data_IF_488813113179
#
_entry.id   IF_488813113179
#
_cell.length_a   1.000
_cell.length_b   1.000
_cell.length_c   1.000
_cell.angle_alpha   90.00
_cell.angle_beta   90.00
_cell.angle_gamma   90.00
#
_symmetry.space_group_name_H-M   'P 1'
#
loop_
_entity.id
_entity.type
_entity.pdbx_description
1 polymer ?
#
# COMPACT_ATOMS: atom_id res chain seq x y z
N UNK A 1 -59.70 -5.33 31.62
CA UNK A 1 -58.41 -6.55 31.26
C UNK A 1 -57.93 -6.00 29.63
N UNK A 2 -56.68 -7.09 30.43
CA UNK A 2 -55.73 -6.30 29.46
C UNK A 2 -55.47 -5.75 27.96
N UNK A 3 -54.59 -5.18 27.55
CA UNK A 3 -54.67 -4.43 26.03
C UNK A 3 -53.55 -4.83 26.01
N UNK A 4 -53.15 -6.03 24.88
CA UNK A 4 -51.98 -6.67 24.46
C UNK A 4 -51.49 -5.87 22.98
N UNK A 5 -50.02 -5.28 22.76
CA UNK A 5 -49.94 -4.52 22.06
C UNK A 5 -48.68 -6.21 21.48
N UNK A 6 -49.13 -6.29 19.92
CA UNK A 6 -48.14 -7.08 19.21
C UNK A 6 -47.15 -6.57 18.85
N UNK A 7 -45.99 -6.85 19.66
CA UNK A 7 -44.49 -6.30 18.87
C UNK A 7 -44.18 -6.86 17.90
N UNK A 8 -43.65 -6.47 16.53
CA UNK A 8 -43.60 -6.64 15.44
C UNK A 8 -42.08 -7.44 15.82
N UNK A 9 -41.91 -8.35 15.44
CA UNK A 9 -40.34 -8.47 15.19
C UNK A 9 -39.34 -8.49 14.10
N UNK A 10 -38.75 -7.50 14.14
CA UNK A 10 -38.27 -7.34 12.88
C UNK A 10 -36.67 -8.58 12.65
N UNK A 11 -37.02 -9.32 11.83
CA UNK A 11 -35.93 -10.85 10.89
C UNK A 11 -34.58 -9.73 11.08
N UNK A 12 -33.82 -10.58 11.83
CA UNK A 12 -32.23 -10.10 11.68
C UNK A 12 -31.85 -11.11 10.37
N UNK A 13 -31.75 -9.82 9.66
CA UNK A 13 -31.20 -10.41 8.04
C UNK A 13 -29.49 -9.83 7.59
N UNK A 14 -28.93 -10.41 9.13
CA UNK A 14 -27.30 -10.02 8.61
C UNK A 14 -26.37 -11.04 8.11
N UNK A 15 -27.32 -12.50 8.21
CA UNK A 15 -26.62 -13.93 7.27
C UNK A 15 -27.13 -13.53 6.27
N UNK A 16 -28.32 -13.51 5.70
CA UNK A 16 -28.40 -13.21 4.64
C UNK A 16 -27.86 -12.14 3.73
N UNK A 17 -27.80 -10.92 4.25
CA UNK A 17 -26.76 -9.80 3.82
C UNK A 17 -25.45 -10.06 3.56
N UNK A 18 -24.87 -11.21 4.84
CA UNK A 18 -23.24 -11.53 4.39
C UNK A 18 -23.15 -12.37 3.57
N UNK A 19 -24.10 -13.30 3.58
CA UNK A 19 -23.99 -14.00 2.52
C UNK A 19 -24.32 -13.79 0.92
N UNK A 20 -25.20 -12.67 0.45
CA UNK A 20 -24.96 -11.76 -0.63
C UNK A 20 -24.05 -10.67 -0.84
N UNK A 21 -23.49 -10.57 0.36
CA UNK A 21 -21.91 -9.82 0.12
C UNK A 21 -20.30 -10.62 -0.49
N UNK A 22 -20.82 -11.98 0.07
CA UNK A 22 -19.83 -13.01 -0.34
C UNK A 22 -20.03 -13.51 -1.76
N UNK A 23 -21.21 -13.41 -1.93
CA UNK A 23 -21.16 -14.16 -3.80
C UNK A 23 -21.16 -12.69 -4.27
N UNK A 24 -21.09 -11.44 -4.17
CA UNK A 24 -20.78 -10.21 -4.94
C UNK A 24 -19.28 -9.87 -4.89
N UNK A 25 -17.79 -10.64 -4.35
CA UNK A 25 -16.85 -10.37 -4.74
C UNK A 25 -16.18 -11.28 -5.72
N UNK A 26 -16.09 -9.98 -6.83
CA UNK A 26 -15.87 -10.13 -8.07
C UNK A 26 -14.50 -10.30 -8.19
N UNK A 27 -13.48 -10.47 -7.11
CA UNK A 27 -12.74 -11.37 -6.72
C UNK A 27 -11.91 -12.69 -6.97
N UNK A 28 -13.33 -13.45 -7.65
CA UNK A 28 -13.39 -14.95 -7.52
C UNK A 28 -12.98 -15.23 -8.69
N UNK A 29 -11.22 -15.48 -9.53
CA UNK A 29 -10.50 -15.86 -10.32
C UNK A 29 -9.10 -16.72 -9.13
N UNK A 30 -9.69 -17.69 -8.75
CA UNK A 30 -8.75 -18.03 -8.19
C UNK A 30 -8.01 -19.31 -8.88
N UNK A 31 -6.62 -18.53 -8.70
CA UNK A 31 -5.45 -19.17 -9.77
C UNK A 31 -5.55 -20.78 -8.83
N UNK A 32 -5.72 -21.96 -10.06
CA UNK A 32 -5.22 -23.18 -9.10
C UNK A 32 -3.94 -23.47 -8.50
N UNK A 33 -4.98 -23.67 -7.67
CA UNK A 33 -4.16 -24.00 -6.42
C UNK A 33 -3.01 -24.95 -6.29
N UNK A 34 -1.56 -24.08 -6.46
CA UNK A 34 -0.36 -24.84 -6.25
C UNK A 34 -0.50 -25.10 -4.87
N UNK A 35 0.03 -26.23 -4.52
CA UNK A 35 0.22 -26.96 -2.90
C UNK A 35 1.59 -26.10 -2.13
N UNK A 36 0.94 -24.86 -1.24
CA UNK A 36 1.31 -24.24 -0.75
C UNK A 36 2.09 -24.57 0.14
N UNK A 37 3.53 -25.00 -0.17
CA UNK A 37 4.21 -25.21 1.26
C UNK A 37 4.87 -23.79 1.46
N UNK A 38 4.62 -23.56 2.58
CA UNK A 38 5.17 -22.59 3.06
C UNK A 38 6.13 -21.85 2.42
N UNK A 39 5.59 -20.41 1.30
CA UNK A 39 6.32 -19.69 0.74
C UNK A 39 7.02 -18.97 1.85
N UNK A 40 8.09 -19.05 2.05
CA UNK A 40 9.03 -18.10 3.12
C UNK A 40 9.40 -16.42 2.09
N UNK A 41 8.94 -15.91 3.04
CA UNK A 41 9.58 -14.40 2.35
C UNK A 41 10.39 -13.50 3.06
N UNK A 42 11.35 -13.79 2.72
CA UNK A 42 12.55 -13.49 3.46
C UNK A 42 12.90 -11.60 3.74
N UNK A 43 12.08 -10.74 3.03
CA UNK A 43 12.12 -9.58 3.39
C UNK A 43 10.66 -9.41 3.83
N UNK A 44 9.81 -10.15 4.08
CA UNK A 44 8.36 -9.36 4.49
C UNK A 44 8.20 -9.94 5.50
N UNK A 45 8.81 -11.04 5.61
CA UNK A 45 8.67 -12.23 7.41
C UNK A 45 9.56 -11.45 8.45
N UNK A 46 10.36 -10.17 8.03
CA UNK A 46 10.77 -9.64 9.10
C UNK A 46 10.22 -8.00 9.53
N UNK A 47 9.36 -7.62 8.38
CA UNK A 47 9.04 -6.08 8.48
C UNK A 47 7.13 -6.45 9.47
N UNK A 48 7.03 -5.38 10.35
CA UNK A 48 6.19 -5.52 10.90
C UNK A 48 4.18 -5.31 10.61
N UNK A 49 4.24 -6.33 9.93
CA UNK A 49 3.15 -6.65 9.36
C UNK A 49 2.64 -8.14 9.49
N UNK A 50 1.46 -8.84 9.57
CA UNK A 50 0.90 -9.95 10.03
C UNK A 50 1.49 -10.58 8.87
N UNK A 51 1.73 -11.94 9.73
CA UNK A 51 2.16 -13.12 8.80
C UNK A 51 1.08 -14.27 8.38
N UNK A 52 1.10 -14.48 6.96
CA UNK A 52 0.38 -15.15 6.01
C UNK A 52 -0.19 -16.19 6.88
N UNK A 53 0.43 -16.86 7.47
CA UNK A 53 -0.27 -18.17 8.57
C UNK A 53 -1.09 -17.54 9.50
N UNK A 54 -1.19 -16.29 9.86
CA UNK A 54 -1.85 -15.73 10.85
C UNK A 54 -3.59 -15.79 10.54
N UNK A 55 -4.81 -16.34 11.14
CA UNK A 55 -6.16 -15.56 11.27
C UNK A 55 -6.40 -14.59 12.09
N UNK A 56 -6.91 -13.56 10.46
CA UNK A 56 -7.33 -12.79 11.50
C UNK A 56 -9.02 -12.80 12.19
N UNK A 57 -10.02 -13.51 11.84
CA UNK A 57 -11.05 -13.98 11.94
C UNK A 57 -11.55 -13.83 13.40
N UNK A 58 -10.65 -13.86 14.41
CA UNK A 58 -11.14 -14.13 16.06
C UNK A 58 -10.48 -12.91 16.20
N UNK A 59 -9.64 -11.97 15.52
CA UNK A 59 -9.27 -10.46 16.01
C UNK A 59 -10.56 -9.70 16.56
N UNK A 60 -10.80 -9.23 18.15
CA UNK A 60 -12.18 -8.32 18.32
C UNK A 60 -11.28 -6.66 18.08
N UNK A 61 -12.15 -5.93 18.49
CA UNK A 61 -12.11 -4.15 18.07
C UNK A 61 -10.70 -3.89 19.13
N UNK A 62 -10.75 -4.63 20.31
CA UNK A 62 -10.05 -4.73 21.65
C UNK A 62 -8.55 -4.76 21.23
N UNK A 63 -8.01 -5.62 20.28
CA UNK A 63 -6.98 -6.29 19.84
C UNK A 63 -6.58 -5.13 18.62
N UNK A 64 -7.38 -4.63 18.29
CA UNK A 64 -6.70 -3.68 16.93
C UNK A 64 -5.58 -2.70 17.53
N UNK A 65 -4.62 -2.67 16.75
CA UNK A 65 -3.35 -1.98 17.03
C UNK A 65 -2.18 -2.21 16.35
N UNK A 66 -1.37 -1.01 17.02
CA UNK A 66 -0.14 -0.64 15.90
C UNK A 66 0.94 -1.92 16.45
N UNK A 67 0.82 -2.79 15.49
CA UNK A 67 2.38 -3.63 15.54
C UNK A 67 3.50 -3.90 15.95
N UNK A 68 4.21 -2.93 15.76
CA UNK A 68 5.46 -2.14 16.33
C UNK A 68 4.92 -0.81 17.55
N UNK A 69 5.39 -0.47 18.24
CA UNK A 69 5.34 0.58 19.20
C UNK A 69 6.94 1.37 19.45
N UNK A 70 8.00 1.17 18.73
CA UNK A 70 8.76 2.09 18.80
C UNK A 70 8.58 3.46 18.95
N UNK A 71 9.74 4.05 19.12
CA UNK A 71 9.80 5.47 19.84
C UNK A 71 10.56 6.42 18.38
N UNK A 72 9.93 7.36 17.99
CA UNK A 72 10.74 8.19 16.74
C UNK A 72 12.51 8.36 17.30
N UNK A 73 12.65 8.10 18.39
CA UNK A 73 13.82 8.84 19.00
C UNK A 73 14.78 7.57 18.52
N UNK A 74 14.03 6.04 18.35
CA UNK A 74 14.81 4.82 18.21
C UNK A 74 15.18 4.70 16.58
N UNK A 75 14.45 5.77 15.83
CA UNK A 75 14.63 5.83 14.52
C UNK A 75 16.07 6.25 13.95
N UNK A 76 17.07 5.15 13.02
CA UNK A 76 18.33 5.38 12.80
C UNK A 76 17.74 6.76 11.55
N UNK A 77 18.99 7.85 12.15
CA UNK A 77 19.75 8.72 11.86
C UNK A 77 19.63 9.09 9.95
N UNK A 78 20.65 7.94 9.97
CA UNK A 78 21.71 8.03 8.71
C UNK A 78 20.62 7.37 8.15
N UNK A 79 20.75 7.47 6.30
CA UNK A 79 20.28 6.36 5.61
C UNK A 79 20.71 5.18 5.29
N UNK A 80 19.74 4.28 4.70
CA UNK A 80 20.35 3.32 4.88
C UNK A 80 20.99 2.91 3.65
N UNK A 81 22.51 1.77 3.83
CA UNK A 81 23.25 1.74 2.36
C UNK A 81 22.65 0.90 1.66
N UNK A 82 23.25 2.00 0.19
CA UNK A 82 23.17 1.45 -1.14
C UNK A 82 24.20 0.80 -1.58
N UNK A 83 24.20 -0.15 -2.55
CA UNK A 83 25.29 -0.59 -2.94
C UNK A 83 26.67 0.35 -3.73
N UNK A 84 27.77 0.32 -4.20
CA UNK A 84 28.85 1.24 -3.51
C UNK A 84 28.51 2.25 -5.05
N UNK A 85 27.44 1.82 -6.30
CA UNK A 85 27.56 2.20 -7.77
C UNK A 85 26.12 3.29 -7.59
N UNK A 86 25.48 3.44 -6.44
CA UNK A 86 24.36 4.06 -5.94
C UNK A 86 23.99 5.19 -5.10
N UNK A 87 23.49 6.69 -5.34
CA UNK A 87 23.30 6.84 -4.38
C UNK A 87 22.12 7.28 -4.23
N UNK A 88 21.39 7.60 -2.79
CA UNK A 88 20.00 8.50 -2.58
C UNK A 88 19.63 9.93 -3.06
N UNK A 89 18.78 10.09 -3.67
CA UNK A 89 18.32 11.44 -4.01
C UNK A 89 16.86 12.07 -3.71
N UNK A 90 16.52 12.97 -3.06
CA UNK A 90 15.07 13.07 -3.34
C UNK A 90 15.05 13.90 -4.33
N UNK A 91 13.67 13.66 -5.05
CA UNK A 91 13.71 14.03 -6.00
C UNK A 91 12.63 15.49 -6.03
N UNK A 92 12.76 16.56 -6.46
CA UNK A 92 12.17 17.98 -6.69
C UNK A 92 11.18 18.23 -7.96
N UNK A 93 10.07 17.86 -7.18
CA UNK A 93 8.23 17.71 -8.21
C UNK A 93 8.70 19.28 -9.25
N UNK A 94 9.17 20.53 -8.74
CA UNK A 94 8.88 21.67 -9.25
C UNK A 94 10.19 21.68 -10.08
N UNK A 95 10.89 20.82 -10.34
CA UNK A 95 11.58 20.76 -11.40
C UNK A 95 11.19 20.07 -12.26
N UNK A 96 11.24 20.73 -13.71
CA UNK A 96 10.57 20.19 -15.04
C UNK A 96 11.16 18.91 -15.38
N UNK A 97 12.84 18.99 -15.34
CA UNK A 97 13.46 18.05 -15.51
C UNK A 97 13.61 16.73 -14.56
N UNK A 98 13.08 16.78 -13.52
CA UNK A 98 13.31 15.73 -12.40
C UNK A 98 11.48 15.32 -12.67
N UNK A 99 10.91 15.64 -12.79
CA UNK A 99 9.46 15.01 -13.38
C UNK A 99 9.70 14.50 -14.70
N UNK A 100 10.42 14.88 -15.36
CA UNK A 100 10.35 14.43 -16.66
C UNK A 100 10.94 12.67 -16.63
N UNK A 101 12.41 12.72 -15.94
CA UNK A 101 13.30 11.32 -15.28
C UNK A 101 12.20 10.85 -14.83
N UNK A 102 11.65 11.32 -13.83
CA UNK A 102 10.49 9.99 -13.00
C UNK A 102 9.19 9.72 -13.83
N UNK A 103 8.39 10.57 -14.87
CA UNK A 103 7.85 9.86 -15.74
C UNK A 103 8.70 9.65 -16.77
N UNK A 104 9.97 9.00 -17.31
CA UNK A 104 10.51 8.16 -17.51
C UNK A 104 10.90 6.81 -16.95
N UNK A 105 11.19 6.78 -15.85
CA UNK A 105 11.32 5.49 -14.99
C UNK A 105 9.84 4.95 -15.26
N UNK A 106 8.72 5.80 -14.50
CA UNK A 106 7.64 4.67 -14.58
C UNK A 106 7.03 4.31 -15.73
N UNK A 107 6.75 5.19 -16.70
CA UNK A 107 6.64 4.42 -18.56
C UNK A 107 6.77 3.36 -18.48
N UNK A 108 8.46 3.37 -18.59
CA UNK A 108 9.55 2.68 -18.96
C UNK A 108 9.61 1.07 -17.88
N UNK A 109 9.34 1.23 -16.81
CA UNK A 109 9.59 0.23 -15.78
C UNK A 109 8.54 -0.16 -15.02
N UNK A 110 7.30 1.33 -15.15
CA UNK A 110 5.98 0.52 -13.54
C UNK A 110 5.15 -1.10 -14.04
N UNK A 111 4.19 -0.53 -13.75
CA UNK A 111 3.17 -2.18 -14.07
C UNK A 111 3.02 -2.31 -15.28
N UNK A 112 3.02 -3.56 -15.50
CA UNK A 112 2.52 -4.38 -16.86
C UNK A 112 1.25 -4.89 -16.41
N UNK A 113 0.43 -4.89 -17.41
CA UNK A 113 -0.87 -6.17 -17.57
C UNK A 113 -0.17 -7.02 -17.29
N UNK A 114 -1.17 -8.07 -16.97
CA UNK A 114 -0.32 -9.98 -17.00
C UNK A 114 0.01 -10.33 -18.44
N UNK A 115 -0.70 -9.41 -19.93
CA UNK A 115 -0.64 -10.04 -20.72
C UNK A 115 0.61 -9.14 -21.31
N UNK A 116 1.31 -8.04 -21.03
CA UNK A 116 1.88 -6.61 -21.36
C UNK A 116 1.21 -6.01 -22.49
N UNK A 117 -0.10 -5.95 -22.51
CA UNK A 117 -0.99 -5.31 -23.86
C UNK A 117 -0.70 -3.35 -23.16
N UNK A 118 -0.73 -3.20 -21.78
CA UNK A 118 -0.92 -1.98 -21.29
C UNK A 118 -0.04 -1.79 -20.21
N UNK A 119 0.87 -0.31 -20.31
CA UNK A 119 1.33 0.46 -19.15
C UNK A 119 0.28 2.02 -18.73
N UNK A 120 0.69 1.46 -17.66
CA UNK A 120 0.73 3.02 -17.00
C UNK A 120 1.40 4.40 -17.60
N UNK A 121 0.54 5.57 -18.34
CA UNK A 121 0.89 6.57 -18.84
C UNK A 121 0.79 7.57 -17.50
N UNK A 122 1.46 7.49 -16.55
CA UNK A 122 1.10 8.53 -15.60
C UNK A 122 1.95 9.84 -16.15
N UNK A 123 1.25 10.67 -16.95
CA UNK A 123 1.56 12.27 -17.26
C UNK A 123 1.60 13.29 -15.97
N UNK A 124 3.10 14.18 -16.47
CA UNK A 124 3.89 14.80 -15.34
C UNK A 124 3.43 15.71 -14.25
N UNK A 125 2.01 16.08 -15.05
CA UNK A 125 0.81 16.68 -14.56
C UNK A 125 0.29 15.91 -13.42
N UNK A 126 -0.21 14.85 -13.69
CA UNK A 126 -0.72 13.82 -12.65
C UNK A 126 0.17 13.48 -12.18
N UNK A 127 1.60 13.38 -12.05
CA UNK A 127 2.36 12.50 -11.10
C UNK A 127 2.48 14.02 -10.14
N UNK A 128 2.35 15.49 -10.31
CA UNK A 128 2.98 16.70 -9.36
C UNK A 128 1.26 16.34 -8.57
N UNK A 129 0.25 16.03 -9.50
CA UNK A 129 -0.67 16.31 -8.58
C UNK A 129 -0.99 15.45 -7.42
N UNK A 130 -0.37 13.49 -7.96
CA UNK A 130 -1.09 12.74 -6.71
C UNK A 130 0.40 12.56 -5.62
N UNK A 131 1.73 13.44 -6.02
CA UNK A 131 2.56 13.55 -5.02
C UNK A 131 2.70 14.56 -4.38
N UNK A 132 1.99 16.32 -4.51
CA UNK A 132 2.68 16.97 -3.40
C UNK A 132 1.04 17.47 -2.83
N UNK A 133 -0.06 16.90 -2.58
CA UNK A 133 -0.83 16.89 -1.81
C UNK A 133 -0.70 17.84 -0.63
N UNK A 134 -1.82 18.45 0.09
CA UNK A 134 -1.40 19.19 1.14
C UNK A 134 -0.42 18.59 1.90
N UNK A 135 1.12 18.94 3.03
CA UNK A 135 1.57 19.19 3.83
C UNK A 135 2.33 18.00 3.17
N UNK A 136 2.32 17.33 1.97
CA UNK A 136 3.53 16.68 1.48
C UNK A 136 5.33 17.01 1.67
N UNK A 137 6.14 16.27 1.85
CA UNK A 137 7.33 16.83 2.04
C UNK A 137 8.58 16.20 0.90
N UNK A 138 9.33 17.36 0.28
CA UNK A 138 9.74 16.98 -0.58
C UNK A 138 10.96 15.76 0.02
N UNK A 139 11.49 15.33 1.02
CA UNK A 139 12.38 14.40 1.76
C UNK A 139 11.65 13.08 1.54
N UNK A 140 10.11 12.94 1.18
CA UNK A 140 9.20 11.86 1.00
C UNK A 140 9.20 11.08 -0.37
N UNK A 141 9.99 12.01 -1.53
CA UNK A 141 10.06 11.66 -2.82
C UNK A 141 11.24 11.27 -2.89
N UNK A 142 11.74 9.67 -2.57
CA UNK A 142 12.71 9.13 -2.77
C UNK A 142 13.37 8.36 -3.78
N UNK A 143 14.48 8.56 -4.50
CA UNK A 143 15.06 8.26 -5.46
C UNK A 143 16.09 7.71 -5.41
N UNK A 144 16.55 6.79 -5.93
CA UNK A 144 17.96 6.07 -6.68
C UNK A 144 18.45 6.21 -7.61
N UNK A 145 19.54 6.72 -7.61
CA UNK A 145 20.28 7.24 -9.26
C UNK A 145 21.26 6.84 -9.02
N UNK A 146 22.04 6.50 -10.28
CA UNK A 146 23.48 5.71 -10.33
C UNK A 146 24.70 6.96 -10.16
N UNK A 147 25.52 6.21 -9.90
CA UNK A 147 26.41 7.60 -9.13
C UNK A 147 27.48 8.03 -10.15
N UNK A 148 27.58 7.48 -11.25
CA UNK A 148 28.45 7.78 -12.19
C UNK A 148 27.25 9.08 -13.55
N UNK A 149 26.18 8.38 -13.54
CA UNK A 149 25.33 8.67 -14.85
C UNK A 149 24.38 9.78 -14.36
N UNK A 150 24.38 9.79 -12.58
CA UNK A 150 23.14 10.26 -12.35
C UNK A 150 21.73 9.52 -12.61
N UNK A 151 21.92 9.14 -13.45
CA UNK A 151 20.64 7.95 -13.73
C UNK A 151 19.85 7.98 -13.07
N UNK A 152 18.13 8.32 -13.02
CA UNK A 152 17.24 7.95 -12.24
C UNK A 152 16.88 6.56 -12.50
N UNK A 153 16.47 5.80 -11.10
CA UNK A 153 16.93 3.91 -11.78
C UNK A 153 15.67 3.14 -10.80
N UNK A 154 15.22 3.76 -9.62
CA UNK A 154 14.14 3.48 -8.64
C UNK A 154 13.81 4.90 -7.81
N UNK A 155 12.41 4.74 -7.45
CA UNK A 155 11.27 5.81 -6.52
C UNK A 155 10.44 4.61 -5.95
N UNK A 156 10.32 5.53 -4.86
CA UNK A 156 9.27 5.18 -4.07
C UNK A 156 9.28 6.87 -3.30
N UNK A 157 7.22 6.90 -2.78
CA UNK A 157 6.91 8.11 -2.56
C UNK A 157 6.03 7.38 -1.09
N UNK A 158 6.25 9.02 -0.42
CA UNK A 158 5.05 8.73 0.34
C UNK A 158 4.18 9.94 0.72
N UNK A 159 2.83 9.83 0.40
CA UNK A 159 2.44 11.17 0.77
C UNK A 159 1.57 11.31 2.27
N UNK A 160 0.78 11.96 2.86
CA UNK A 160 0.29 12.09 4.14
C UNK A 160 -1.04 11.95 3.76
N UNK A 161 -1.67 10.86 4.62
CA UNK A 161 -3.38 10.84 4.75
C UNK A 161 -3.86 10.53 6.34
N UNK A 162 -4.84 11.20 6.23
CA UNK A 162 -5.32 10.95 7.47
C UNK A 162 -6.38 9.72 7.64
N UNK A 163 -6.29 8.33 7.75
CA UNK A 163 -6.87 7.50 7.78
C UNK A 163 -7.43 7.07 8.97
N UNK A 164 -9.30 6.28 8.49
CA UNK A 164 -9.76 5.68 9.52
C UNK A 164 -9.88 4.42 9.43
N UNK A 165 -9.00 4.29 10.69
CA UNK A 165 -9.02 2.45 10.64
C UNK A 165 -10.16 2.07 11.84
N UNK A 166 -11.18 1.27 11.85
CA UNK A 166 -11.61 0.80 12.68
C UNK A 166 -11.36 0.10 13.86
N UNK A 167 -11.44 0.47 14.86
CA UNK A 167 -11.16 0.02 16.08
C UNK A 167 -12.27 0.49 17.51
#
# INVERSE_FOLDING_TARGET
>A
MSGGKEEEVVPDNKSVLRDALGSLDIRGRKAPATDEDHVTHAFWDTQPVPAMSESMEDLDDSEMGPIDCRAAEDIRKDPYSLPASFQWSDLNLDNDEEVKELYTLLHENYVEDGDNMFRFDYSPAFLRWALSPPGFKPEWHVGVRVTQTQKLVAFISCTPALLYCKG
#
